data_IF_364853384869
#
_entry.id   IF_364853384869
#
_cell.length_a   1.000
_cell.length_b   1.000
_cell.length_c   1.000
_cell.angle_alpha   90.00
_cell.angle_beta   90.00
_cell.angle_gamma   90.00
#
_symmetry.space_group_name_H-M   'P 1'
#
loop_
_entity.id
_entity.type
_entity.pdbx_description
1 polymer ?
#
# COMPACT_ATOMS: atom_id res chain seq x y z
N UNK A 1 26.40 -5.79 -9.21
CA UNK A 1 25.26 -6.29 -9.85
C UNK A 1 23.78 -6.41 -9.15
N UNK A 2 23.20 -5.27 -10.08
CA UNK A 2 22.09 -5.10 -9.37
C UNK A 2 21.11 -6.29 -9.47
N UNK A 3 20.28 -6.85 -8.95
CA UNK A 3 19.79 -7.78 -8.90
C UNK A 3 18.72 -7.72 -9.62
N UNK A 4 17.94 -8.53 -10.25
CA UNK A 4 16.67 -8.76 -10.90
C UNK A 4 15.39 -7.59 -10.39
N UNK A 5 15.75 -6.94 -10.26
CA UNK A 5 14.23 -5.62 -9.55
C UNK A 5 12.81 -6.08 -10.06
N UNK A 6 12.61 -6.44 -11.11
CA UNK A 6 11.52 -6.91 -12.19
C UNK A 6 10.79 -7.74 -11.45
N UNK A 7 11.68 -8.72 -11.12
CA UNK A 7 11.34 -10.36 -10.22
C UNK A 7 11.24 -10.09 -8.66
N UNK A 8 11.29 -8.84 -7.65
CA UNK A 8 11.28 -8.62 -6.49
C UNK A 8 9.64 -9.62 -5.85
N UNK A 9 10.02 -10.42 -5.22
CA UNK A 9 9.19 -10.87 -4.44
C UNK A 9 8.70 -10.54 -3.15
N UNK A 10 9.06 -9.58 -2.94
CA UNK A 10 9.17 -9.03 -1.52
C UNK A 10 7.11 -8.66 -1.38
N UNK A 11 6.81 -9.09 -0.45
CA UNK A 11 4.75 -9.15 0.27
C UNK A 11 4.44 -7.52 0.42
N UNK A 12 5.48 -7.02 0.80
CA UNK A 12 5.33 -5.40 0.87
C UNK A 12 5.73 -4.75 -0.27
N UNK A 13 6.56 -4.95 -1.05
CA UNK A 13 6.51 -4.37 -2.58
C UNK A 13 5.49 -4.39 -3.11
N UNK A 14 5.02 -6.12 -3.49
CA UNK A 14 3.79 -6.39 -3.87
C UNK A 14 2.19 -5.65 -3.74
N UNK A 15 1.93 -5.58 -2.03
CA UNK A 15 1.02 -5.15 -1.73
C UNK A 15 1.17 -3.62 -1.72
N UNK A 16 2.18 -3.07 -1.72
CA UNK A 16 2.02 -1.27 -2.13
C UNK A 16 1.74 -1.16 -3.58
N UNK A 17 1.87 -2.03 -4.89
CA UNK A 17 1.49 -1.67 -5.64
C UNK A 17 0.27 -2.01 -6.03
N UNK A 18 -0.57 -3.17 -5.19
CA UNK A 18 -2.07 -3.44 -5.34
C UNK A 18 -2.67 -1.88 -4.81
N UNK A 19 -2.02 -2.15 -3.54
CA UNK A 19 -2.83 -0.50 -3.09
C UNK A 19 -2.34 0.30 -4.31
N UNK A 20 -2.08 0.75 -4.92
CA UNK A 20 -1.88 2.18 -5.38
C UNK A 20 -2.63 1.65 -6.82
N UNK A 21 -2.78 0.51 -7.42
CA UNK A 21 -3.38 0.21 -8.09
C UNK A 21 -5.30 0.55 -7.99
N UNK A 22 -5.34 -0.02 -6.50
CA UNK A 22 -6.95 0.43 -5.83
C UNK A 22 -7.37 1.43 -5.76
N UNK A 23 -6.23 2.75 -5.40
CA UNK A 23 -6.65 3.62 -5.46
C UNK A 23 -6.69 4.73 -6.22
N UNK A 24 -5.77 4.49 -7.37
CA UNK A 24 -6.01 5.13 -8.47
C UNK A 24 -7.25 4.73 -9.53
N UNK A 25 -7.37 3.11 -9.74
CA UNK A 25 -8.68 2.85 -10.66
C UNK A 25 -9.99 3.37 -10.18
N UNK A 26 -10.13 3.71 -9.06
CA UNK A 26 -10.96 3.74 -8.09
C UNK A 26 -11.78 5.51 -8.67
N UNK A 27 -12.50 5.41 -9.91
CA UNK A 27 -12.99 7.03 -10.50
C UNK A 27 -13.59 7.87 -9.77
N UNK A 28 -14.22 7.61 -8.31
CA UNK A 28 -14.55 8.51 -7.12
C UNK A 28 -13.81 9.44 -6.96
N UNK A 29 -12.61 8.24 -6.39
CA UNK A 29 -11.63 8.86 -5.68
C UNK A 29 -10.67 9.74 -6.23
N UNK A 30 -10.44 9.80 -8.27
CA UNK A 30 -10.17 10.45 -8.84
C UNK A 30 -11.28 11.67 -9.31
N UNK A 31 -12.14 11.83 -9.48
CA UNK A 31 -12.92 12.86 -9.32
C UNK A 31 -12.88 13.75 -8.05
N UNK A 32 -12.72 13.21 -6.68
CA UNK A 32 -12.48 13.67 -5.28
C UNK A 32 -11.31 14.35 -5.34
N UNK A 33 -10.11 13.79 -6.14
CA UNK A 33 -8.44 14.52 -5.81
C UNK A 33 -8.55 15.69 -6.68
N UNK A 34 -9.32 15.86 -7.44
CA UNK A 34 -9.60 16.91 -8.36
C UNK A 34 -8.35 17.73 -9.01
N UNK A 35 -7.27 17.40 -9.93
CA UNK A 35 -6.14 17.62 -9.58
C UNK A 35 -6.33 17.79 -11.40
N UNK A 36 -6.44 19.40 -11.75
CA UNK A 36 -6.83 19.55 -12.98
C UNK A 36 -5.37 19.62 -14.30
N UNK A 37 -4.15 18.97 -13.97
CA UNK A 37 -3.41 19.31 -14.55
C UNK A 37 -3.18 17.55 -15.75
N UNK A 38 -4.19 16.35 -14.90
CA UNK A 38 -4.15 15.35 -15.07
C UNK A 38 -5.28 14.72 -16.02
N UNK A 39 -5.19 13.53 -16.60
CA UNK A 39 -6.60 13.33 -17.48
C UNK A 39 -7.14 12.40 -16.45
N UNK A 40 -8.33 12.29 -15.90
CA UNK A 40 -9.43 10.98 -15.41
C UNK A 40 -8.96 10.01 -16.04
N UNK A 41 -8.85 9.92 -17.53
CA UNK A 41 -9.00 8.41 -18.25
C UNK A 41 -7.45 8.01 -18.32
N UNK A 42 -6.64 8.12 -17.37
CA UNK A 42 -5.32 7.80 -17.58
C UNK A 42 -4.98 7.84 -15.80
N UNK A 43 -5.66 6.90 -15.33
CA UNK A 43 -5.77 7.34 -13.64
C UNK A 43 -4.15 6.75 -13.18
N UNK A 44 -3.00 5.97 -14.25
CA UNK A 44 -2.13 5.71 -13.75
C UNK A 44 -0.91 7.00 -13.48
N UNK A 45 -1.49 7.93 -14.25
CA UNK A 45 -0.75 9.30 -13.90
C UNK A 45 -1.38 10.05 -12.23
N UNK A 46 -1.74 10.01 -11.59
CA UNK A 46 -2.02 10.08 -10.52
C UNK A 46 -1.17 9.29 -9.47
N UNK A 47 -0.41 8.09 -9.95
CA UNK A 47 0.64 7.64 -9.22
C UNK A 47 2.06 8.37 -9.06
N UNK A 48 2.37 8.83 -8.07
CA UNK A 48 3.60 9.98 -7.52
C UNK A 48 3.40 11.16 -8.10
N UNK A 49 2.00 11.26 -8.36
CA UNK A 49 1.31 12.86 -8.26
C UNK A 49 0.80 13.30 -7.39
N UNK A 50 -0.61 12.41 -7.03
CA UNK A 50 -1.39 12.73 -6.27
C UNK A 50 -1.15 11.38 -5.29
N UNK A 51 -0.93 10.09 -5.55
CA UNK A 51 -0.77 9.10 -4.73
C UNK A 51 0.28 8.57 -4.73
N UNK A 52 0.77 8.61 -3.57
CA UNK A 52 2.26 8.36 -3.14
C UNK A 52 1.74 6.94 -2.10
N UNK A 53 3.28 6.09 -2.43
CA UNK A 53 3.25 4.50 -1.31
C UNK A 53 4.37 4.61 -0.44
N UNK A 54 4.64 6.14 0.40
CA UNK A 54 5.66 6.52 0.95
C UNK A 54 4.41 7.49 1.91
N UNK A 55 5.25 8.00 3.14
CA UNK A 55 4.36 9.31 3.55
C UNK A 55 4.90 10.37 2.99
N UNK A 56 4.34 11.04 2.44
CA UNK A 56 4.80 12.68 2.00
C UNK A 56 4.04 14.03 2.78
N UNK A 57 4.61 14.60 3.35
CA UNK A 57 3.92 15.74 4.10
C UNK A 57 4.64 16.71 3.17
N UNK A 58 3.27 17.44 2.62
CA UNK A 58 3.23 18.81 1.45
C UNK A 58 3.96 19.81 1.92
N UNK A 59 4.62 20.60 1.30
CA UNK A 59 5.42 21.34 1.87
C UNK A 59 4.71 22.83 1.65
N UNK A 60 4.83 24.41 2.15
CA UNK A 60 4.31 25.28 1.96
C UNK A 60 4.56 25.83 0.37
N UNK A 61 5.59 25.59 -0.02
CA UNK A 61 6.13 25.90 -1.64
C UNK A 61 5.35 24.85 -3.02
N UNK A 62 4.39 23.84 -2.35
CA UNK A 62 4.14 23.09 -2.91
C UNK A 62 2.65 23.46 -3.89
N UNK A 63 2.14 22.82 -4.91
CA UNK A 63 0.95 23.52 -5.58
C UNK A 63 0.11 22.78 -4.71
N UNK A 64 -1.13 23.88 -4.44
CA UNK A 64 -2.27 23.40 -3.73
C UNK A 64 -2.72 22.45 -4.63
N UNK A 65 -2.79 21.32 -4.18
CA UNK A 65 -3.30 19.86 -4.61
C UNK A 65 -3.69 18.78 -3.02
N UNK A 66 -4.65 17.89 -3.85
CA UNK A 66 -5.40 17.30 -2.56
C UNK A 66 -3.79 15.60 -2.99
N UNK A 67 -3.78 14.92 -2.06
CA UNK A 67 -2.80 13.88 -2.03
C UNK A 67 -3.45 13.07 -0.86
N UNK A 68 -2.75 11.72 -1.49
CA UNK A 68 -3.58 10.43 -1.26
C UNK A 68 -1.63 9.87 -0.78
N UNK A 69 -1.63 9.34 0.31
CA UNK A 69 0.24 8.70 0.71
C UNK A 69 -0.45 7.79 1.75
N UNK A 70 0.33 6.55 1.48
CA UNK A 70 -0.13 5.36 2.27
C UNK A 70 1.34 4.87 2.32
N UNK A 71 1.77 3.75 3.78
CA UNK A 71 2.76 3.66 4.23
C UNK A 71 2.07 2.03 4.48
N UNK A 72 3.31 0.64 4.33
CA UNK A 72 3.11 -0.31 4.79
C UNK A 72 4.09 -0.53 6.12
N UNK A 73 3.79 -1.01 7.21
CA UNK A 73 4.39 -1.42 8.37
C UNK A 73 4.29 -2.80 8.83
N UNK A 74 5.24 -3.54 8.89
CA UNK A 74 5.12 -4.93 9.73
C UNK A 74 5.30 -4.49 11.08
N UNK A 75 5.00 -5.42 12.06
CA UNK A 75 5.11 -5.57 13.84
C UNK A 75 5.23 -6.82 13.59
N UNK A 76 5.98 -6.68 15.25
CA UNK A 76 6.94 -7.96 15.81
C UNK A 76 5.52 -9.40 15.44
N UNK A 77 6.15 -10.30 15.09
CA UNK A 77 4.78 -11.93 15.51
C UNK A 77 4.66 -11.81 16.78
N UNK A 78 3.26 -11.72 16.50
CA UNK A 78 3.04 -12.32 17.73
C UNK A 78 3.36 -13.05 18.84
N UNK A 79 3.27 -12.65 20.50
CA UNK A 79 4.13 -13.55 21.76
C UNK A 79 3.35 -15.16 21.50
N UNK A 80 2.09 -14.93 21.21
CA UNK A 80 1.19 -15.58 21.20
C UNK A 80 1.21 -16.93 20.42
N UNK A 81 1.48 -16.41 19.09
CA UNK A 81 1.32 -17.28 17.72
C UNK A 81 2.64 -16.02 17.03
N UNK A 82 3.61 -17.28 16.70
CA UNK A 82 4.67 -16.58 16.41
C UNK A 82 4.67 -16.60 15.11
N UNK A 83 3.69 -17.42 14.39
CA UNK A 83 3.17 -17.72 12.91
C UNK A 83 2.58 -16.86 12.06
N UNK A 84 2.30 -15.58 13.04
CA UNK A 84 1.08 -14.64 13.02
C UNK A 84 1.94 -13.34 12.97
N UNK A 85 1.97 -13.06 11.96
CA UNK A 85 2.32 -11.22 12.37
C UNK A 85 0.68 -10.18 11.76
N UNK A 86 0.96 -8.69 12.78
CA UNK A 86 -0.23 -7.79 12.72
C UNK A 86 0.99 -6.83 11.26
N UNK A 87 0.23 -6.57 10.24
CA UNK A 87 0.38 -5.36 9.23
C UNK A 87 -0.10 -4.19 9.40
N UNK A 88 0.18 -2.83 9.30
CA UNK A 88 -0.55 -2.07 9.46
C UNK A 88 -0.60 -1.42 8.15
N UNK A 89 -1.87 -0.78 7.50
CA UNK A 89 -2.08 -0.22 6.44
C UNK A 89 -2.24 0.76 6.91
N UNK A 90 -1.28 2.32 7.08
CA UNK A 90 -1.60 3.36 6.81
C UNK A 90 -1.66 4.41 6.14
N UNK A 91 -2.61 4.87 5.88
CA UNK A 91 -3.25 6.39 4.36
C UNK A 91 -3.46 7.35 5.54
N UNK A 92 -2.35 8.55 4.71
CA UNK A 92 -2.92 10.04 5.16
C UNK A 92 -3.19 10.36 4.02
N UNK A 93 -4.11 11.12 3.96
CA UNK A 93 -4.97 12.31 3.00
C UNK A 93 -5.03 13.39 3.38
N UNK A 94 -4.01 14.64 2.72
CA UNK A 94 -3.77 15.72 2.75
C UNK A 94 -4.62 16.64 1.61
N UNK A 95 -5.08 17.32 1.72
CA UNK A 95 -6.20 18.37 1.56
C UNK A 95 -5.86 19.74 1.53
N UNK A 96 -5.67 20.51 0.45
CA UNK A 96 -5.34 22.55 0.94
C UNK A 96 -6.27 22.39 1.17
N UNK A 97 -5.91 24.04 2.16
CA UNK A 97 -7.44 24.62 3.03
C UNK A 97 -8.35 25.17 1.74
N UNK A 98 -8.00 25.58 0.65
CA UNK A 98 -8.50 26.73 -0.19
C UNK A 98 -9.32 25.32 -0.66
N UNK A 99 -9.21 23.84 -1.18
CA UNK A 99 -9.55 22.88 -1.63
C UNK A 99 -10.85 21.90 -1.01
N UNK A 100 -10.81 22.33 0.49
CA UNK A 100 -11.68 21.80 1.23
C UNK A 100 -12.88 21.44 0.82
N UNK A 101 -13.66 22.57 0.23
CA UNK A 101 -15.12 22.25 -0.22
C UNK A 101 -15.57 21.80 -1.02
N UNK A 102 -16.11 21.30 -0.96
CA UNK A 102 -16.80 19.95 -2.60
C UNK A 102 -18.15 20.67 -3.16
N UNK A 103 -18.50 20.00 -3.92
CA UNK A 103 -19.68 20.15 -4.36
C UNK A 103 -21.04 19.56 -4.27
N UNK A 104 -20.75 18.05 -3.35
CA UNK A 104 -21.61 17.49 -2.71
C UNK A 104 -21.60 17.63 -1.62
N UNK A 105 -21.14 18.87 -1.21
CA UNK A 105 -21.65 19.25 0.76
C UNK A 105 -20.77 18.55 1.84
N UNK A 106 -20.09 17.74 1.32
CA UNK A 106 -18.74 17.26 2.48
C UNK A 106 -17.74 18.07 2.29
N UNK A 107 -16.90 17.75 3.28
CA UNK A 107 -15.29 18.31 3.09
C UNK A 107 -14.72 17.52 2.39
N UNK A 108 -13.74 17.90 1.73
CA UNK A 108 -13.03 17.12 0.74
C UNK A 108 -12.21 16.06 1.26
N UNK A 109 -11.25 16.12 2.62
CA UNK A 109 -10.80 15.05 3.01
C UNK A 109 -11.58 14.28 3.56
N UNK A 110 -12.75 14.37 4.25
CA UNK A 110 -14.14 13.32 4.78
C UNK A 110 -14.60 12.69 3.96
N UNK A 111 -14.76 12.78 2.72
CA UNK A 111 -15.24 12.56 1.17
C UNK A 111 -14.06 11.59 0.68
N UNK A 112 -13.05 11.73 1.08
CA UNK A 112 -11.62 10.92 0.24
C UNK A 112 -11.65 9.64 1.51
N UNK A 113 -11.54 10.14 2.91
CA UNK A 113 -11.43 8.78 4.15
C UNK A 113 -12.43 8.35 3.79
N UNK A 114 -13.76 8.60 3.62
CA UNK A 114 -14.92 7.81 3.33
C UNK A 114 -14.36 6.69 2.09
N UNK A 115 -14.27 7.17 1.01
CA UNK A 115 -14.07 6.18 -0.33
C UNK A 115 -13.01 5.28 0.10
N UNK A 116 -11.22 6.08 0.64
CA UNK A 116 -10.52 5.28 0.96
C UNK A 116 -11.11 4.03 1.81
N UNK A 117 -11.55 4.49 2.78
CA UNK A 117 -12.53 3.22 3.82
C UNK A 117 -13.36 2.15 3.22
N UNK A 118 -14.08 2.83 2.22
CA UNK A 118 -14.67 1.62 1.60
C UNK A 118 -14.11 0.62 0.42
N UNK A 119 -12.87 1.45 -0.18
CA UNK A 119 -11.94 0.40 -1.42
C UNK A 119 -11.56 -0.62 -0.04
N UNK A 120 -10.56 -0.26 1.18
CA UNK A 120 -10.33 -0.99 1.96
C UNK A 120 -10.58 -1.95 3.20
N UNK A 121 -11.67 -1.17 4.01
CA UNK A 121 -12.65 -1.81 5.29
C UNK A 121 -13.02 -3.12 4.53
N UNK A 122 -12.62 -4.08 5.55
CA UNK A 122 -13.45 -5.86 5.55
C UNK A 122 -12.93 -6.57 4.26
N UNK A 123 -12.24 -5.49 3.32
CA UNK A 123 -11.80 -6.32 2.39
C UNK A 123 -10.51 -6.85 2.21
N UNK A 124 -10.21 -8.37 1.04
CA UNK A 124 -9.62 -9.15 1.35
C UNK A 124 -8.28 -8.61 0.28
N UNK A 125 -8.52 -7.96 -0.50
CA UNK A 125 -7.84 -7.61 -1.70
C UNK A 125 -6.37 -7.91 -1.49
N UNK A 126 -5.39 -7.98 -0.21
CA UNK A 126 -3.94 -7.80 -0.32
C UNK A 126 -3.82 -9.26 0.71
N UNK A 127 -4.71 -10.07 0.56
CA UNK A 127 -4.61 -11.58 0.83
C UNK A 127 -5.81 -12.11 2.54
N UNK A 128 -5.35 -11.10 2.98
CA UNK A 128 -6.48 -11.59 4.20
C UNK A 128 -7.21 -10.12 4.36
N UNK A 129 -8.08 -9.91 5.39
CA UNK A 129 -9.04 -8.84 5.56
C UNK A 129 -8.58 -8.02 6.68
N UNK A 130 -8.77 -6.81 5.71
CA UNK A 130 -8.25 -4.76 6.34
C UNK A 130 -9.54 -4.87 7.51
N UNK A 131 -9.03 -4.89 8.70
CA UNK A 131 -10.17 -3.55 9.73
C UNK A 131 -9.40 -2.62 9.67
N UNK A 132 -10.54 -1.58 9.92
CA UNK A 132 -10.09 -0.07 10.13
C UNK A 132 -9.81 -0.33 11.71
N UNK A 133 -8.42 0.44 12.20
CA UNK A 133 -8.36 0.26 13.75
C UNK A 133 -8.77 2.09 14.39
N UNK A 134 -8.19 3.04 13.49
CA UNK A 134 -8.70 4.14 13.59
C UNK A 134 -8.68 4.80 12.37
N UNK A 135 -9.78 6.22 12.85
CA UNK A 135 -9.93 7.38 11.51
C UNK A 135 -9.78 8.64 12.48
N UNK A 136 -8.59 9.81 11.76
CA UNK A 136 -8.37 10.48 13.02
C UNK A 136 -8.10 11.83 11.71
N UNK A 137 -8.27 12.97 12.31
CA UNK A 137 -8.77 14.42 11.58
C UNK A 137 -7.53 14.78 12.34
N UNK A 138 -6.59 15.78 11.55
CA UNK A 138 -5.54 16.61 11.98
C UNK A 138 -5.32 18.03 10.60
N UNK A 139 -4.56 18.53 11.38
CA UNK A 139 -4.12 20.04 10.28
C UNK A 139 -2.65 19.96 10.65
N UNK A 140 -1.83 20.16 9.90
CA UNK A 140 -0.51 20.34 9.36
C UNK A 140 -0.17 21.96 9.44
N UNK A 141 1.16 21.76 9.93
CA UNK A 141 1.62 23.55 10.07
C UNK A 141 1.50 24.17 8.28
N UNK A 142 1.47 23.55 7.22
CA UNK A 142 1.62 23.91 6.35
C UNK A 142 0.27 24.01 5.25
N UNK A 143 -0.59 24.22 6.10
CA UNK A 143 -1.97 24.25 5.43
C UNK A 143 -2.93 23.94 5.02
N UNK A 144 -2.82 22.46 5.45
CA UNK A 144 -3.30 21.19 4.66
C UNK A 144 -4.10 20.47 6.04
N UNK A 145 -5.82 20.09 5.53
CA UNK A 145 -6.35 19.69 6.34
C UNK A 145 -6.14 18.20 6.29
N UNK A 146 -5.87 16.89 6.90
CA UNK A 146 -5.45 15.75 7.01
C UNK A 146 -6.63 15.15 7.49
N UNK A 147 -6.52 13.49 7.31
CA UNK A 147 -7.39 12.42 7.42
C UNK A 147 -6.56 11.45 7.45
N UNK A 148 -6.03 10.71 8.64
CA UNK A 148 -5.43 9.51 8.98
C UNK A 148 -6.30 8.40 9.04
N UNK A 149 -6.24 7.01 8.60
CA UNK A 149 -6.63 6.07 8.73
C UNK A 149 -5.97 4.92 8.60
N UNK A 150 -5.66 4.65 9.93
CA UNK A 150 -5.16 2.63 9.87
C UNK A 150 -5.70 1.55 9.61
N UNK A 151 -5.51 0.78 8.77
CA UNK A 151 -6.03 -0.64 9.10
C UNK A 151 -5.28 -1.44 9.43
N UNK A 152 -5.27 -2.61 10.10
CA UNK A 152 -4.83 -3.88 10.18
C UNK A 152 -5.05 -5.20 9.73
N UNK A 153 -4.13 -6.14 8.83
CA UNK A 153 -4.51 -7.03 8.68
C UNK A 153 -3.46 -8.09 9.34
N UNK A 154 -3.75 -9.17 9.53
CA UNK A 154 -3.13 -10.17 10.59
C UNK A 154 -2.58 -11.38 8.70
N UNK A 155 -1.38 -11.69 9.49
CA UNK A 155 -0.55 -12.72 7.85
C UNK A 155 0.11 -13.55 8.42
N UNK A 156 0.17 -14.57 7.65
CA UNK A 156 1.42 -15.13 8.38
C UNK A 156 2.62 -14.39 7.96
N UNK A 157 3.32 -14.86 9.57
CA UNK A 157 4.62 -14.84 9.24
C UNK A 157 5.50 -15.75 8.49
N UNK A 158 5.93 -15.42 7.46
CA UNK A 158 6.41 -17.00 6.85
C UNK A 158 7.57 -16.83 6.99
N UNK A 159 7.91 -17.65 7.79
CA UNK A 159 9.56 -18.08 8.50
C UNK A 159 10.16 -18.57 7.59
N UNK A 160 9.65 -18.88 5.99
CA UNK A 160 10.66 -19.60 5.28
C UNK A 160 11.51 -18.22 4.53
N UNK A 161 12.85 -19.38 5.34
CA UNK A 161 14.21 -18.29 5.13
C UNK A 161 14.09 -17.94 3.80
N UNK A 162 13.95 -16.06 3.28
CA UNK A 162 13.91 -15.89 1.98
C UNK A 162 15.45 -16.38 1.65
N UNK A 163 15.50 -17.01 0.47
CA UNK A 163 16.41 -17.81 0.00
C UNK A 163 16.78 -19.08 0.51
N UNK A 164 16.09 -20.18 0.34
CA UNK A 164 17.31 -21.56 -0.34
C UNK A 164 17.92 -20.73 -1.76
N UNK A 165 19.12 -20.30 -1.28
CA UNK A 165 20.04 -19.56 -2.59
C UNK A 165 19.51 -20.38 -3.65
N UNK A 166 19.19 -19.42 -4.66
CA UNK A 166 19.27 -20.34 -6.07
C UNK A 166 20.70 -21.68 -6.27
N UNK A 167 21.77 -21.39 -5.71
CA UNK A 167 22.47 -22.74 -5.74
C UNK A 167 22.28 -23.62 -4.87
N UNK A 168 21.02 -23.45 -3.87
CA UNK A 168 21.18 -24.70 -2.83
C UNK A 168 20.21 -25.53 -3.57
N UNK A 169 18.81 -24.77 -4.39
CA UNK A 169 17.82 -25.39 -5.34
C UNK A 169 18.84 -26.33 -6.14
N UNK A 170 19.37 -25.71 -6.55
CA UNK A 170 20.18 -26.48 -8.01
C UNK A 170 21.47 -27.36 -7.34
N UNK A 171 21.39 -27.27 -6.30
CA UNK A 171 22.52 -28.67 -5.15
C UNK A 171 21.13 -29.74 -4.93
N UNK A 172 20.33 -29.80 -4.62
CA UNK A 172 19.24 -30.18 -4.09
C UNK A 172 18.46 -31.04 -5.15
N UNK A 173 18.17 -30.24 -6.02
CA UNK A 173 18.17 -31.19 -7.69
C UNK A 173 18.65 -31.94 -8.22
N UNK A 174 20.48 -31.77 -8.40
CA UNK A 174 21.27 -32.39 -9.01
C UNK A 174 21.28 -33.78 -7.87
N UNK A 175 21.06 -33.20 -6.53
CA UNK A 175 21.59 -34.84 -5.50
C UNK A 175 20.34 -35.38 -5.77
N UNK A 176 19.29 -35.11 -6.48
CA UNK A 176 17.63 -36.22 -6.28
C UNK A 176 18.57 -37.07 -7.50
N UNK A 177 18.60 -36.17 -8.56
CA UNK A 177 18.99 -37.18 -10.09
C UNK A 177 20.07 -37.72 -9.79
N UNK A 178 21.23 -37.56 -9.15
CA UNK A 178 21.98 -38.99 -9.04
C UNK A 178 21.68 -39.75 -8.13
N UNK A 179 20.95 -39.76 -6.91
CA UNK A 179 20.57 -40.91 -6.52
C UNK A 179 19.78 -41.84 -7.26
N UNK A 180 18.41 -41.21 -8.45
CA UNK A 180 17.80 -42.24 -8.91
C UNK A 180 18.85 -42.22 -10.03
N UNK A 181 19.95 -42.47 -10.70
CA UNK A 181 20.72 -42.91 -11.43
C UNK A 181 21.39 -43.99 -10.75
N UNK A 182 21.26 -44.16 -9.44
CA UNK A 182 22.26 -44.87 -8.64
C UNK A 182 21.73 -46.30 -8.33
N UNK A 183 20.21 -46.37 -8.28
CA UNK A 183 19.06 -47.21 -8.24
C UNK A 183 18.43 -47.74 -9.76
N UNK A 184 19.46 -47.50 -11.11
CA UNK A 184 19.03 -47.93 -12.32
C UNK A 184 20.18 -48.96 -12.62
N UNK A 185 21.23 -49.30 -12.44
CA UNK A 185 22.05 -50.46 -12.50
C UNK A 185 22.33 -51.38 -11.85
#
# INVERSE_FOLDING_TARGET
>A
MIRDIQNIDDDIVRKKRVIGEMLYNDPDIIEVLDNPELDPNCPEEYYYQNIYPFIRIPGTQDTSRNYITFMLDDMEPSQFNKAMKSQFLKVVIFVHKDLVKTKWGAERHDLLAYLVRDVFHLSNSLGLQLNLKSNREGVTDTDYCTRTLQFEMVTPNSMQPYKTNKYERDSIVNNHDRRVNRESV
#
